data_IF_406136405489
#
_entry.id   IF_406136405489
#
_cell.length_a   1.000
_cell.length_b   1.000
_cell.length_c   1.000
_cell.angle_alpha   90.00
_cell.angle_beta   90.00
_cell.angle_gamma   90.00
#
_symmetry.space_group_name_H-M   'P 1'
#
loop_
_entity.id
_entity.type
_entity.pdbx_description
1 polymer ?
#
# COMPACT_ATOMS: atom_id res chain seq x y z
N UNK A 1 19.63 11.49 -10.33
CA UNK A 1 18.85 11.55 -9.24
C UNK A 1 18.47 10.47 -9.51
N UNK A 2 17.71 10.14 -7.84
CA UNK A 2 17.63 8.64 -7.75
C UNK A 2 16.70 9.06 -6.25
N UNK A 3 15.97 7.52 -6.44
CA UNK A 3 14.30 7.37 -5.60
C UNK A 3 14.69 8.52 -3.88
N UNK A 4 15.63 8.06 -3.24
CA UNK A 4 15.97 9.22 -1.99
C UNK A 4 15.97 10.35 -2.25
N UNK A 5 16.25 11.06 -3.34
CA UNK A 5 16.33 12.63 -3.76
C UNK A 5 14.93 12.45 -3.93
N UNK A 6 14.39 12.09 -4.62
CA UNK A 6 12.51 12.45 -4.92
C UNK A 6 11.67 12.22 -3.86
N UNK A 7 12.00 11.19 -3.17
CA UNK A 7 11.34 11.26 -1.95
C UNK A 7 11.52 12.36 -0.73
N UNK A 8 12.70 13.01 -0.69
CA UNK A 8 13.01 14.11 -0.39
C UNK A 8 12.52 15.06 -0.46
N UNK A 9 12.18 15.72 -2.36
CA UNK A 9 11.31 16.77 -2.59
C UNK A 9 9.91 16.23 -2.29
N UNK A 10 9.66 15.17 -2.36
CA UNK A 10 8.17 14.66 -2.34
C UNK A 10 7.49 15.23 -0.58
N UNK A 11 8.43 15.27 0.15
CA UNK A 11 8.46 15.36 1.51
C UNK A 11 8.10 16.22 1.96
N UNK A 12 8.91 17.40 1.06
CA UNK A 12 8.98 18.75 0.84
C UNK A 12 7.58 19.67 0.54
N UNK A 13 7.58 19.04 -0.40
CA UNK A 13 6.17 19.53 -1.36
C UNK A 13 4.83 19.76 -0.76
N UNK A 14 5.13 18.13 0.41
CA UNK A 14 3.81 17.79 0.84
C UNK A 14 3.90 17.91 2.17
N UNK A 15 4.88 18.60 2.84
CA UNK A 15 5.02 19.43 4.15
C UNK A 15 4.97 18.60 4.84
N UNK A 16 5.92 17.02 5.00
CA UNK A 16 5.71 16.12 6.06
C UNK A 16 7.19 15.71 6.22
N UNK A 17 7.38 15.15 7.58
CA UNK A 17 8.51 14.45 7.43
C UNK A 17 8.39 13.20 7.91
N UNK A 18 8.96 12.58 7.05
CA UNK A 18 9.14 10.51 7.08
C UNK A 18 9.87 9.97 6.54
N UNK A 19 10.35 9.33 7.83
CA UNK A 19 11.36 8.15 7.40
C UNK A 19 10.64 6.87 6.19
N UNK A 20 11.22 6.85 5.04
CA UNK A 20 10.44 6.07 4.09
C UNK A 20 11.12 4.69 3.82
N UNK A 21 10.59 3.63 4.60
CA UNK A 21 11.31 1.97 4.81
C UNK A 21 10.93 2.05 2.87
N UNK A 22 12.04 2.29 1.98
CA UNK A 22 11.83 2.31 0.17
C UNK A 22 11.52 0.50 0.11
N UNK A 23 12.16 0.10 0.83
CA UNK A 23 12.10 -1.92 0.17
C UNK A 23 11.01 -2.62 1.10
N UNK A 24 10.56 -2.27 2.12
CA UNK A 24 9.12 -2.21 2.65
C UNK A 24 8.03 -1.81 1.77
N UNK A 25 8.55 -0.82 1.23
CA UNK A 25 6.83 -0.17 0.61
C UNK A 25 7.30 -0.76 -1.13
N UNK A 26 8.04 -0.62 -1.50
CA UNK A 26 8.18 -1.38 -3.04
C UNK A 26 7.81 -2.96 -3.17
N UNK A 27 8.04 -3.92 -1.91
CA UNK A 27 7.69 -5.28 -2.11
C UNK A 27 6.43 -5.48 -1.63
N UNK A 28 5.45 -4.70 -1.03
CA UNK A 28 4.46 -4.62 -0.83
C UNK A 28 3.56 -4.17 -2.09
N UNK A 29 3.90 -3.34 -2.95
CA UNK A 29 3.56 -2.61 -3.96
C UNK A 29 3.62 -3.90 -5.25
N UNK A 30 4.77 -4.39 -5.15
CA UNK A 30 4.52 -5.71 -6.13
C UNK A 30 4.05 -6.91 -5.59
N UNK A 31 3.91 -7.46 -4.34
CA UNK A 31 2.85 -8.45 -4.06
C UNK A 31 1.27 -7.71 -4.29
N UNK A 32 0.67 -6.20 -4.15
CA UNK A 32 -0.50 -6.33 -4.61
C UNK A 32 -0.51 -6.30 -5.94
N UNK A 33 0.17 -5.84 -6.36
CA UNK A 33 0.19 -5.82 -8.21
C UNK A 33 0.14 -7.12 -9.01
N UNK A 34 1.42 -8.18 -8.13
CA UNK A 34 0.94 -9.77 -9.01
C UNK A 34 -0.24 -10.20 -8.08
N UNK A 35 -0.75 -10.32 -7.10
CA UNK A 35 -1.33 -11.07 -6.74
C UNK A 35 -2.52 -10.59 -6.75
N UNK A 36 -3.20 -9.42 -6.54
CA UNK A 36 -4.53 -8.72 -6.57
C UNK A 36 -4.86 -8.56 -8.20
N UNK A 37 -4.25 -7.13 -8.61
CA UNK A 37 -4.19 -6.39 -9.67
C UNK A 37 -3.05 -5.05 -9.63
N UNK A 38 -2.80 -4.70 -10.82
CA UNK A 38 -1.48 -3.94 -10.97
C UNK A 38 -1.99 -2.49 -10.31
N UNK A 39 -3.47 -2.35 -10.79
CA UNK A 39 -3.93 -0.54 -9.79
C UNK A 39 -3.51 -0.91 -8.19
N UNK A 40 -3.67 -2.36 -7.83
CA UNK A 40 -4.27 -2.41 -6.25
C UNK A 40 -2.64 -1.92 -5.56
N UNK A 41 -1.26 -1.39 -6.51
CA UNK A 41 0.09 -1.34 -6.01
C UNK A 41 -0.34 -0.10 -5.07
N UNK A 42 -0.50 1.15 -6.15
CA UNK A 42 -0.92 2.33 -5.60
C UNK A 42 -1.71 2.31 -4.03
N UNK A 43 -3.07 1.76 -4.27
CA UNK A 43 -3.92 2.07 -3.51
C UNK A 43 -3.77 1.56 -2.43
N UNK A 44 -2.89 0.31 -1.97
CA UNK A 44 -2.38 -0.49 -0.88
C UNK A 44 -1.55 0.03 -0.46
N UNK A 45 -0.22 0.92 -0.55
CA UNK A 45 0.89 1.63 -0.07
C UNK A 45 -0.31 2.87 0.11
N UNK A 46 -0.85 3.75 -0.62
CA UNK A 46 -1.25 4.95 -0.04
C UNK A 46 -2.21 4.70 1.39
N UNK A 47 -3.00 3.57 1.13
CA UNK A 47 -3.94 2.61 2.68
C UNK A 47 -2.69 2.40 3.60
N UNK A 48 -1.52 1.97 3.36
CA UNK A 48 -0.50 1.29 4.50
C UNK A 48 -0.22 2.60 4.93
N UNK A 49 0.18 3.67 4.24
CA UNK A 49 0.73 4.94 4.57
C UNK A 49 -0.06 5.81 5.79
N UNK A 50 -1.19 5.65 5.29
CA UNK A 50 -2.67 6.35 5.79
C UNK A 50 -2.90 5.74 7.68
N UNK A 51 -2.86 4.64 7.52
CA UNK A 51 -2.91 3.52 8.55
C UNK A 51 -1.73 3.75 9.49
N UNK A 52 -0.58 4.24 9.12
CA UNK A 52 0.95 3.72 10.00
C UNK A 52 0.47 5.51 9.95
N UNK A 53 0.22 6.36 9.79
CA UNK A 53 0.20 7.43 10.29
C UNK A 53 -0.77 7.91 11.34
N UNK A 54 -1.83 7.06 11.02
CA UNK A 54 -3.40 7.39 11.77
C UNK A 54 -2.94 6.54 12.99
N UNK A 55 -2.04 5.66 13.32
CA UNK A 55 -1.77 4.79 14.22
C UNK A 55 -0.44 4.86 14.84
N UNK A 56 0.13 6.48 14.39
CA UNK A 56 1.51 6.87 14.85
C UNK A 56 2.60 5.70 15.07
N UNK A 57 2.50 5.03 13.81
CA UNK A 57 3.05 3.61 13.82
C UNK A 57 4.66 3.67 13.53
N UNK A 58 5.39 3.63 14.92
CA UNK A 58 6.95 2.68 14.59
C UNK A 58 7.35 1.97 13.29
N UNK A 59 8.49 1.86 13.07
CA UNK A 59 9.21 0.86 12.34
C UNK A 59 8.58 -0.96 12.54
N UNK A 60 8.49 -0.92 13.53
CA UNK A 60 7.87 -1.93 13.77
C UNK A 60 6.58 -2.82 13.45
N UNK A 61 6.04 -1.64 14.35
CA UNK A 61 4.55 -1.36 14.02
C UNK A 61 4.21 -1.49 12.27
N UNK A 62 5.05 -0.72 11.40
CA UNK A 62 4.46 -0.54 10.09
C UNK A 62 5.39 -1.94 8.99
N UNK A 63 6.33 -2.52 9.73
CA UNK A 63 6.47 -3.54 9.39
C UNK A 63 5.20 -4.74 9.49
N UNK A 64 4.32 -5.10 10.94
CA UNK A 64 3.36 -5.27 11.07
C UNK A 64 2.60 -5.02 10.11
N UNK A 65 1.77 -4.08 10.15
CA UNK A 65 1.30 -3.27 9.22
C UNK A 65 0.92 -3.80 7.67
N UNK A 66 2.46 -3.75 6.98
CA UNK A 66 2.94 -4.00 5.38
C UNK A 66 2.70 -5.69 5.68
N UNK A 67 3.20 -6.51 6.98
CA UNK A 67 3.17 -8.02 6.56
C UNK A 67 1.49 -8.50 6.36
N UNK A 68 0.50 -7.80 7.48
CA UNK A 68 -0.87 -8.08 6.87
C UNK A 68 -1.14 -7.72 5.81
N UNK A 69 -0.59 -6.91 5.29
CA UNK A 69 -1.06 -6.13 3.98
C UNK A 69 -0.50 -6.97 2.74
N UNK A 70 0.41 -7.94 3.00
CA UNK A 70 0.79 -8.43 2.21
C UNK A 70 0.42 -10.36 2.06
N UNK A 71 0.38 -10.23 3.39
CA UNK A 71 -0.41 -11.87 3.70
C UNK A 71 -1.87 -11.51 3.34
N UNK A 72 -2.60 -10.52 3.07
CA UNK A 72 -4.27 -9.94 2.55
C UNK A 72 -3.96 -10.93 1.07
N UNK A 73 -2.85 -10.40 0.35
CA UNK A 73 -2.87 -10.17 -0.97
C UNK A 73 -2.45 -11.06 -1.42
N UNK A 74 -1.80 -12.42 -0.77
CA UNK A 74 -1.08 -13.50 -1.15
C UNK A 74 -2.28 -14.61 -1.47
N UNK A 75 -3.33 -14.53 -0.04
CA UNK A 75 -4.45 -15.37 -0.21
C UNK A 75 -5.59 -15.05 -1.08
N UNK A 76 -5.39 -13.55 -1.62
CA UNK A 76 -6.31 -13.17 -2.88
C UNK A 76 -5.94 -14.00 -3.70
N UNK A 77 -7.70 -14.48 -4.16
CA UNK A 77 -7.60 -15.64 -5.07
C UNK A 77 -7.90 -14.63 -6.24
N UNK A 78 -7.28 -14.91 -7.93
CA UNK A 78 -8.00 -14.17 -9.41
C UNK A 78 -9.41 -14.73 -8.94
N UNK A 79 -9.73 -15.57 -9.49
CA UNK A 79 -11.27 -15.55 -9.01
C UNK A 79 -12.01 -15.25 -8.48
N UNK A 80 -11.72 -14.69 -7.16
CA UNK A 80 -12.63 -14.59 -6.13
C UNK A 80 -12.85 -13.25 -6.39
N UNK A 81 -11.67 -12.21 -6.86
CA UNK A 81 -11.01 -10.73 -7.20
C UNK A 81 -12.37 -10.32 -7.76
N UNK A 82 -12.23 -11.00 -9.51
CA UNK A 82 -13.41 -10.99 -10.12
C UNK A 82 -14.84 -10.28 -9.67
N UNK A 83 -15.47 -11.74 -8.63
CA UNK A 83 -16.57 -11.59 -8.13
C UNK A 83 -16.72 -10.32 -7.06
N UNK A 84 -15.43 -10.33 -6.19
CA UNK A 84 -15.41 -9.54 -5.26
C UNK A 84 -15.42 -7.78 -6.21
N UNK A 85 -14.70 -7.47 -6.61
CA UNK A 85 -14.87 -6.05 -7.61
C UNK A 85 -16.00 -5.97 -8.18
N UNK A 86 -16.69 -6.87 -8.78
CA UNK A 86 -18.13 -6.83 -9.61
C UNK A 86 -19.52 -6.11 -8.04
N UNK A 87 -18.81 -7.21 -7.11
CA UNK A 87 -19.71 -6.50 -6.09
C UNK A 87 -19.59 -5.21 -5.60
N UNK A 88 -18.37 -5.03 -5.45
CA UNK A 88 -17.69 -4.04 -4.56
C UNK A 88 -18.15 -2.58 -5.60
N UNK A 89 -18.04 -2.43 -6.88
CA UNK A 89 -18.36 -1.74 -7.99
C UNK A 89 -19.93 -1.41 -7.45
N UNK A 90 -20.53 -2.43 -7.32
CA UNK A 90 -21.75 -1.99 -6.99
C UNK A 90 -22.55 -1.32 -6.18
N UNK A 91 -21.81 -2.13 -5.15
CA UNK A 91 -22.21 -1.10 -3.39
C UNK A 91 -21.39 0.14 -3.80
N UNK A 92 -20.25 0.33 -4.43
CA UNK A 92 -19.75 1.84 -4.13
C UNK A 92 -20.75 2.75 -5.53
N UNK A 93 -20.92 2.58 -6.21
CA UNK A 93 -22.02 3.48 -6.66
C UNK A 93 -22.89 4.53 -6.19
N UNK A 94 -23.58 3.41 -5.24
CA UNK A 94 -24.51 3.88 -4.23
C UNK A 94 -23.65 4.75 -3.28
#
# INVERSE_FOLDING_TARGET
MNLHDWIDELCDVLDIDAEVDEGLILDLARDAAHNVMRPAAPITTYLLGYAAALHAADPERLERLAGAASALAEKWDGKDVDAEIEKAVHVDVD
#
